data_IF_825157281875
#
_entry.id   IF_825157281875
#
_cell.length_a   1.000
_cell.length_b   1.000
_cell.length_c   1.000
_cell.angle_alpha   90.00
_cell.angle_beta   90.00
_cell.angle_gamma   90.00
#
_symmetry.space_group_name_H-M   'P 1'
#
loop_
_entity.id
_entity.type
_entity.pdbx_description
1 polymer ?
#
# COMPACT_ATOMS: atom_id res chain seq x y z
N UNK A 1 -18.31 19.34 -19.87
CA UNK A 1 -19.41 19.23 -19.56
C UNK A 1 -19.79 20.01 -17.63
N UNK A 2 -18.52 20.01 -17.12
CA UNK A 2 -18.03 20.78 -15.85
C UNK A 2 -18.72 19.70 -14.59
N UNK A 3 -18.96 18.67 -14.92
CA UNK A 3 -19.72 17.65 -13.76
C UNK A 3 -18.60 17.07 -13.14
N UNK A 4 -17.30 17.39 -13.01
CA UNK A 4 -16.42 16.99 -12.14
C UNK A 4 -14.95 17.93 -12.03
N UNK A 5 -14.13 17.95 -11.48
CA UNK A 5 -13.18 19.28 -11.44
C UNK A 5 -11.95 18.17 -11.52
N UNK A 6 -11.60 17.37 -11.16
CA UNK A 6 -10.48 16.20 -11.14
C UNK A 6 -11.09 15.01 -11.42
N UNK A 7 -9.92 14.29 -12.42
CA UNK A 7 -10.26 13.20 -12.89
C UNK A 7 -8.90 12.31 -12.21
N UNK A 8 -9.47 10.95 -11.73
CA UNK A 8 -8.19 10.03 -11.58
C UNK A 8 -8.53 9.15 -12.09
N UNK A 9 -6.66 8.03 -12.39
CA UNK A 9 -6.42 6.78 -12.48
C UNK A 9 -6.42 5.96 -11.66
N UNK A 10 -6.64 4.09 -11.55
CA UNK A 10 -6.43 3.59 -10.81
C UNK A 10 -6.41 2.67 -11.38
N UNK A 11 -5.08 1.71 -11.23
CA UNK A 11 -4.47 0.93 -11.45
C UNK A 11 -3.17 0.55 -11.07
N UNK A 12 -2.30 -0.52 -11.52
CA UNK A 12 -1.02 -0.62 -11.02
C UNK A 12 0.34 -0.90 -12.78
N UNK A 13 1.40 -1.17 -11.47
CA UNK A 13 2.65 -1.61 -12.30
C UNK A 13 2.55 -0.06 -13.90
N UNK A 14 2.76 -0.74 -14.64
CA UNK A 14 3.33 -0.19 -15.91
C UNK A 14 2.01 0.58 -16.54
N UNK A 15 1.08 0.42 -16.34
CA UNK A 15 -0.56 0.97 -17.16
C UNK A 15 -0.37 2.27 -16.02
N UNK A 16 -0.06 1.89 -14.86
CA UNK A 16 -0.27 3.10 -13.73
C UNK A 16 0.85 4.53 -14.25
N UNK A 17 2.09 3.80 -14.51
CA UNK A 17 3.18 4.95 -14.67
C UNK A 17 2.67 5.76 -16.19
N UNK A 18 2.15 4.84 -17.12
CA UNK A 18 1.69 5.42 -18.30
C UNK A 18 0.23 6.29 -18.42
N UNK A 19 -0.71 6.02 -17.23
CA UNK A 19 -1.66 6.65 -17.03
C UNK A 19 -0.75 8.50 -16.45
N UNK A 20 0.07 7.85 -15.68
CA UNK A 20 1.02 9.38 -14.72
C UNK A 20 1.41 10.44 -15.97
N UNK A 21 2.75 9.58 -16.66
CA UNK A 21 2.79 10.12 -17.58
C UNK A 21 2.00 10.98 -18.56
N UNK A 22 0.66 10.49 -19.30
CA UNK A 22 -0.01 10.88 -20.16
C UNK A 22 -0.36 12.77 -19.71
N UNK A 23 -0.40 12.63 -18.12
CA UNK A 23 -0.47 14.37 -17.56
C UNK A 23 -1.77 14.33 -17.68
N UNK A 24 -2.97 13.67 -17.90
CA UNK A 24 -4.45 13.49 -18.39
C UNK A 24 -4.86 13.46 -16.80
N UNK A 25 -4.50 13.10 -16.12
CA UNK A 25 -4.72 12.79 -14.58
C UNK A 25 -4.94 13.30 -13.42
N UNK A 26 -5.18 13.99 -12.60
CA UNK A 26 -4.97 15.13 -11.11
C UNK A 26 -4.68 14.10 -9.99
N UNK A 27 -5.22 12.56 -9.94
CA UNK A 27 -4.76 11.83 -9.01
C UNK A 27 -4.49 10.14 -9.43
N UNK A 28 -3.95 9.79 -8.52
CA UNK A 28 -3.35 8.20 -8.76
C UNK A 28 -3.93 7.25 -7.57
N UNK A 29 -4.67 6.49 -7.83
CA UNK A 29 -4.90 5.52 -6.93
C UNK A 29 -4.14 3.80 -7.09
N UNK A 30 -3.45 3.97 -6.05
CA UNK A 30 -2.41 2.92 -6.51
C UNK A 30 -2.36 1.42 -5.10
N UNK A 31 -1.41 0.40 -5.45
CA UNK A 31 -1.12 -0.18 -4.72
C UNK A 31 -0.16 0.02 -4.21
N UNK A 32 0.13 -0.37 -2.73
CA UNK A 32 1.32 0.48 -1.52
C UNK A 32 0.71 -0.28 -0.53
N UNK A 33 1.81 -1.18 0.06
CA UNK A 33 1.59 -1.92 0.81
C UNK A 33 3.05 -2.97 1.57
N UNK A 34 3.15 -3.23 2.51
CA UNK A 34 4.21 -3.91 3.11
C UNK A 34 4.47 -5.28 2.23
N UNK A 35 3.91 -5.70 1.39
CA UNK A 35 4.03 -7.13 0.39
C UNK A 35 3.94 -6.59 -1.17
N UNK A 36 3.60 -5.56 -1.57
CA UNK A 36 3.38 -4.97 -2.61
C UNK A 36 4.14 -3.18 -2.45
N UNK A 37 5.41 -3.37 -3.02
CA UNK A 37 6.07 -1.76 -3.34
C UNK A 37 6.45 -1.36 -4.44
N UNK A 38 6.53 -2.55 -5.59
CA UNK A 38 6.43 -1.77 -6.69
C UNK A 38 6.71 -0.42 -7.16
N UNK A 39 4.90 -0.01 -6.99
CA UNK A 39 4.74 1.43 -6.84
C UNK A 39 5.72 2.72 -6.53
N UNK A 40 5.99 2.25 -5.41
CA UNK A 40 7.15 2.97 -4.44
C UNK A 40 8.45 3.80 -5.06
N UNK A 41 8.94 2.72 -6.21
CA UNK A 41 9.94 2.99 -6.91
C UNK A 41 9.82 3.34 -8.83
N UNK A 42 8.48 2.94 -8.78
CA UNK A 42 8.01 2.87 -10.40
C UNK A 42 7.22 4.42 -11.16
N UNK A 43 6.19 4.72 -10.28
CA UNK A 43 4.68 5.61 -10.59
C UNK A 43 4.40 6.53 -9.28
N UNK A 44 5.25 6.36 -8.27
CA UNK A 44 4.71 7.23 -7.34
C UNK A 44 6.02 8.52 -7.24
N UNK A 45 7.14 8.12 -7.51
CA UNK A 45 8.21 9.43 -7.94
C UNK A 45 7.92 10.47 -8.61
N UNK A 46 7.08 9.84 -9.91
CA UNK A 46 6.42 10.50 -11.01
C UNK A 46 5.47 11.06 -10.68
N UNK A 47 4.24 10.34 -10.25
CA UNK A 47 3.56 11.11 -9.97
C UNK A 47 3.02 12.58 -9.05
N UNK A 48 4.62 12.48 -8.52
CA UNK A 48 4.53 12.98 -6.99
C UNK A 48 5.40 14.54 -7.75
N UNK A 49 6.51 14.01 -8.38
CA UNK A 49 6.84 15.13 -9.38
C UNK A 49 5.96 16.06 -10.16
N UNK A 50 4.67 15.54 -10.50
CA UNK A 50 3.91 16.36 -11.38
C UNK A 50 2.92 16.97 -10.26
N UNK A 51 2.81 16.60 -9.14
CA UNK A 51 1.96 17.76 -7.79
C UNK A 51 0.53 16.68 -7.99
N UNK A 52 0.56 15.34 -8.26
CA UNK A 52 -0.64 14.18 -8.48
C UNK A 52 -1.12 13.93 -6.78
N UNK A 53 -2.24 13.99 -6.53
CA UNK A 53 -2.65 13.51 -5.54
C UNK A 53 -2.61 12.02 -5.61
N UNK A 54 -2.34 11.51 -4.64
CA UNK A 54 -1.94 10.02 -4.11
C UNK A 54 -2.27 9.00 -3.59
N UNK A 55 -3.35 8.15 -3.84
CA UNK A 55 -4.22 7.58 -2.72
C UNK A 55 -3.59 5.83 -2.71
N UNK A 56 -3.45 5.77 -1.85
CA UNK A 56 -2.77 4.03 -1.51
C UNK A 56 -3.99 3.21 -1.50
N UNK A 57 -4.41 2.39 -2.26
CA UNK A 57 -5.27 1.25 -2.27
C UNK A 57 -4.41 0.20 -1.57
N UNK A 58 -5.13 -1.11 -0.81
CA UNK A 58 -4.66 -1.98 -0.29
C UNK A 58 -3.72 -2.00 0.96
N UNK A 59 -3.76 -0.92 1.59
CA UNK A 59 -2.47 -0.49 2.10
C UNK A 59 -2.24 -1.95 3.86
N UNK A 60 -3.53 -2.44 3.57
CA UNK A 60 -2.91 -3.79 4.84
C UNK A 60 -2.12 -4.68 4.11
N UNK A 61 -2.55 -4.62 2.61
CA UNK A 61 -2.15 -6.39 2.01
C UNK A 61 -3.57 -6.93 1.90
N UNK A 62 -4.75 -6.61 2.31
CA UNK A 62 -5.35 -7.75 2.28
C UNK A 62 -5.73 -8.70 3.85
N UNK A 63 -4.77 -7.71 4.69
CA UNK A 63 -4.82 -8.52 6.03
C UNK A 63 -4.05 -10.31 5.80
N UNK A 64 -3.57 -10.48 4.73
CA UNK A 64 -3.88 -12.10 4.56
C UNK A 64 -2.46 -12.52 5.55
N UNK A 65 -1.93 -12.56 6.55
CA UNK A 65 -1.30 -12.30 7.50
C UNK A 65 -2.27 -13.57 8.19
N UNK A 66 -3.15 -13.23 8.08
CA UNK A 66 -4.42 -13.90 9.57
C UNK A 66 -4.81 -15.15 8.74
N UNK A 67 -5.18 -15.75 7.55
CA UNK A 67 -5.22 -16.81 7.09
C UNK A 67 -4.05 -17.93 7.31
N UNK A 68 -4.40 -18.65 7.67
CA UNK A 68 -3.89 -20.18 8.48
C UNK A 68 -3.79 -20.66 6.94
N UNK A 69 -4.67 -21.16 6.21
CA UNK A 69 -4.99 -21.45 5.00
C UNK A 69 -4.92 -20.95 3.67
N UNK A 70 -4.58 -21.62 2.63
CA UNK A 70 -4.50 -20.47 1.17
C UNK A 70 -5.73 -19.74 0.95
N UNK A 71 -5.96 -18.83 0.62
CA UNK A 71 -6.78 -17.64 0.33
C UNK A 71 -7.38 -18.10 -0.51
N UNK A 72 -8.59 -17.23 -0.99
CA UNK A 72 -9.51 -17.12 -2.24
C UNK A 72 -8.01 -16.54 -3.12
N UNK A 73 -8.17 -16.73 -4.86
CA UNK A 73 -7.17 -16.48 -5.76
C UNK A 73 -6.61 -15.09 -5.24
N UNK A 74 -7.59 -14.02 -5.47
CA UNK A 74 -7.70 -12.19 -5.38
C UNK A 74 -6.41 -12.26 -4.09
N UNK A 75 -6.34 -13.09 -2.96
CA UNK A 75 -5.29 -12.49 -1.84
C UNK A 75 -4.30 -13.47 -2.30
N UNK A 76 -4.18 -14.71 -2.87
CA UNK A 76 -2.71 -15.38 -2.96
C UNK A 76 -1.40 -14.55 -3.03
N UNK A 77 -1.47 -13.57 -4.00
CA UNK A 77 0.33 -12.99 -4.49
C UNK A 77 0.38 -12.37 -3.26
N UNK A 78 -0.20 -11.39 -2.06
CA UNK A 78 0.35 -11.29 -0.83
C UNK A 78 0.42 -12.23 -0.10
N UNK A 79 -0.18 -12.80 0.41
CA UNK A 79 -0.34 -14.24 0.96
C UNK A 79 0.94 -14.99 0.75
N UNK A 80 1.67 -15.53 -0.62
CA UNK A 80 2.74 -15.87 -0.81
C UNK A 80 3.26 -15.38 -1.12
N UNK A 81 3.88 -13.97 -0.84
CA UNK A 81 5.04 -13.17 -0.87
C UNK A 81 5.15 -12.70 1.02
N UNK A 82 4.48 -12.67 1.85
CA UNK A 82 4.39 -12.40 3.01
C UNK A 82 5.27 -13.26 3.95
N UNK A 83 5.14 -14.77 4.11
CA UNK A 83 6.20 -15.19 4.15
C UNK A 83 7.50 -15.45 4.06
N UNK A 84 7.89 -15.21 2.13
CA UNK A 84 9.16 -14.62 1.73
C UNK A 84 9.75 -13.64 2.86
N UNK A 85 9.09 -12.40 2.75
CA UNK A 85 9.60 -11.25 3.23
C UNK A 85 9.66 -11.62 5.03
N UNK A 86 9.15 -12.87 5.37
CA UNK A 86 9.06 -13.11 6.84
C UNK A 86 9.56 -12.22 7.96
N UNK A 87 8.40 -10.83 7.75
CA UNK A 87 8.69 -9.62 9.21
C UNK A 87 8.16 -10.04 10.29
N UNK A 88 8.80 -9.76 11.38
CA UNK A 88 8.79 -10.06 12.28
C UNK A 88 7.78 -9.94 13.54
N UNK A 89 7.22 -8.32 12.71
CA UNK A 89 5.74 -8.03 13.17
C UNK A 89 5.01 -8.01 13.24
N UNK A 90 4.91 -9.37 11.81
CA UNK A 90 3.81 -9.79 11.46
C UNK A 90 3.35 -11.50 12.57
N UNK A 91 4.50 -11.58 13.17
CA UNK A 91 4.31 -12.73 13.82
C UNK A 91 3.75 -12.81 15.42
N UNK A 92 3.72 -11.49 15.64
CA UNK A 92 2.38 -10.93 17.17
C UNK A 92 1.88 -10.28 17.29
N UNK A 93 1.41 -9.32 17.97
CA UNK A 93 0.21 -8.89 18.50
C UNK A 93 -0.59 -8.41 16.60
N UNK A 94 -1.55 -8.87 16.68
CA UNK A 94 -2.47 -8.89 15.06
C UNK A 94 -2.45 -7.00 15.22
N UNK A 95 -2.88 -5.76 15.95
CA UNK A 95 -2.81 -4.68 16.18
C UNK A 95 -1.71 -4.15 15.98
N UNK A 96 -0.85 -4.77 16.49
CA UNK A 96 0.57 -4.26 16.19
C UNK A 96 1.09 -4.30 14.55
N UNK A 97 0.78 -5.13 14.32
CA UNK A 97 1.03 -5.29 12.34
C UNK A 97 -0.33 -4.81 11.98
N UNK A 98 -1.51 -4.44 11.80
CA UNK A 98 -2.26 -3.26 11.08
C UNK A 98 -1.72 -2.26 11.41
N UNK A 99 -1.09 -1.75 12.73
CA UNK A 99 -0.58 -0.44 12.91
C UNK A 99 0.76 0.43 11.92
N UNK A 100 1.83 -1.22 12.03
CA UNK A 100 2.78 -1.22 11.52
C UNK A 100 2.58 -0.75 10.12
N UNK A 101 1.75 -1.93 9.66
CA UNK A 101 0.65 -1.89 7.88
C UNK A 101 0.78 -0.95 7.10
N UNK A 102 -0.14 0.00 8.43
CA UNK A 102 -0.51 1.00 7.76
C UNK A 102 0.16 2.86 7.52
N UNK A 103 0.99 2.51 9.18
CA UNK A 103 1.77 3.61 9.38
C UNK A 103 3.10 3.91 8.01
N UNK A 104 3.42 2.20 7.65
CA UNK A 104 4.31 2.26 6.47
C UNK A 104 4.03 2.22 5.13
N UNK A 105 2.58 2.25 5.03
CA UNK A 105 1.99 2.63 3.83
C UNK A 105 1.75 4.49 3.44
N UNK A 106 1.50 4.86 4.54
CA UNK A 106 1.57 6.18 4.80
C UNK A 106 2.65 7.11 4.77
N UNK A 107 3.78 6.28 5.76
CA UNK A 107 5.17 7.20 5.64
C UNK A 107 5.97 7.12 4.12
N UNK A 108 5.35 6.43 3.21
CA UNK A 108 6.19 6.56 1.77
C UNK A 108 5.56 7.93 1.13
N UNK A 109 6.64 8.43 0.84
CA UNK A 109 6.52 9.85 -0.07
C UNK A 109 6.26 10.10 -0.77
N UNK A 110 5.03 11.08 -0.99
CA UNK A 110 4.05 11.29 -2.20
C UNK A 110 2.59 10.62 -1.85
N UNK A 111 2.61 9.74 -1.04
CA UNK A 111 1.17 9.37 -0.69
C UNK A 111 0.32 10.29 0.39
N UNK A 112 -0.73 10.75 -0.08
CA UNK A 112 -1.44 11.33 0.69
C UNK A 112 -2.53 10.99 1.53
N UNK A 113 -3.00 10.03 1.04
CA UNK A 113 -4.49 9.17 1.95
C UNK A 113 -4.35 7.43 1.65
N UNK A 114 -5.33 6.57 2.53
CA UNK A 114 -5.30 5.39 2.30
C UNK A 114 -6.49 5.10 2.36
N UNK A 115 -7.06 3.83 2.03
CA UNK A 115 -8.10 3.16 1.06
C UNK A 115 -7.98 2.13 2.11
N UNK A 116 -9.48 1.98 3.07
CA UNK A 116 -8.95 0.36 3.80
C UNK A 116 -10.78 0.07 3.86
N UNK A 117 -10.97 -1.11 2.65
CA UNK A 117 -11.84 -1.64 2.45
C UNK A 117 -11.93 -2.36 4.28
N UNK A 118 -13.26 -2.37 4.53
CA UNK A 118 -13.79 -2.92 5.56
C UNK A 118 -15.93 -3.41 5.53
N UNK A 119 -15.92 -4.61 6.15
CA UNK A 119 -17.41 -4.53 6.32
C UNK A 119 -17.62 -4.70 7.61
N UNK A 120 -16.84 -3.89 8.57
CA UNK A 120 -17.40 -3.64 9.86
C UNK A 120 -17.53 -2.35 10.34
N UNK A 121 -18.56 -1.95 10.66
CA UNK A 121 -18.94 -0.60 10.98
C UNK A 121 -17.74 0.76 11.49
N UNK A 122 -17.20 0.15 12.42
CA UNK A 122 -16.49 0.63 13.67
C UNK A 122 -14.87 0.80 13.04
N UNK A 123 -14.38 -0.16 12.05
CA UNK A 123 -13.11 -0.46 11.85
C UNK A 123 -12.33 0.84 11.23
N UNK A 124 -13.19 1.83 11.00
CA UNK A 124 -12.41 2.93 10.24
C UNK A 124 -12.16 3.75 11.19
N UNK A 125 -12.75 3.71 12.38
CA UNK A 125 -12.33 4.53 13.69
C UNK A 125 -11.29 4.05 14.72
N UNK A 126 -11.46 2.33 14.33
CA UNK A 126 -10.00 1.51 15.08
C UNK A 126 -9.14 1.88 14.48
N UNK A 127 -8.84 2.17 12.99
CA UNK A 127 -7.35 2.33 12.16
C UNK A 127 -7.24 3.33 12.54
N UNK A 128 -8.01 4.89 12.81
CA UNK A 128 -7.64 6.12 13.24
C UNK A 128 -7.06 6.18 14.70
N UNK A 129 -7.44 5.57 15.25
CA UNK A 129 -7.39 5.63 16.38
C UNK A 129 -5.22 4.42 16.58
N UNK A 130 -5.50 3.83 16.44
CA UNK A 130 -4.40 2.83 15.90
C UNK A 130 -3.30 4.13 15.35
N UNK A 131 -3.70 4.78 14.56
CA UNK A 131 -2.46 5.84 13.48
C UNK A 131 -2.48 7.16 14.98
N UNK A 132 -3.27 7.69 15.19
CA UNK A 132 -3.19 8.38 16.52
C UNK A 132 -2.39 7.85 17.38
N UNK A 133 -2.77 7.19 18.12
CA UNK A 133 -1.90 6.50 19.47
C UNK A 133 -0.08 6.25 18.64
N UNK A 134 -0.38 5.48 17.97
CA UNK A 134 1.01 5.11 17.43
C UNK A 134 1.84 6.66 16.49
N UNK A 135 1.51 7.35 15.99
CA UNK A 135 2.06 8.15 15.56
C UNK A 135 2.79 8.03 14.64
N UNK A 136 4.12 8.47 13.56
CA UNK A 136 4.36 8.12 12.59
C UNK A 136 5.34 7.14 12.98
N UNK A 137 5.46 6.32 11.12
CA UNK A 137 6.70 5.33 12.18
C UNK A 137 8.23 5.86 11.89
N UNK A 138 8.91 5.20 12.50
CA UNK A 138 10.55 5.67 12.86
C UNK A 138 11.03 5.22 11.43
N UNK A 139 11.79 6.12 11.19
CA UNK A 139 12.57 6.00 9.64
C UNK A 139 13.28 4.56 9.71
N UNK A 140 13.76 4.58 10.70
CA UNK A 140 14.76 2.90 10.65
C UNK A 140 13.64 1.83 10.56
N UNK A 141 12.55 1.81 11.28
CA UNK A 141 11.46 0.88 10.74
C UNK A 141 11.06 0.66 9.10
N UNK A 142 10.78 1.75 8.32
CA UNK A 142 10.31 2.41 7.12
C UNK A 142 11.53 1.52 6.27
N UNK A 143 12.73 2.38 6.75
CA UNK A 143 13.94 1.76 5.80
C UNK A 143 13.83 0.14 5.93
N UNK A 144 14.21 -0.99 7.15
CA UNK A 144 13.83 -2.22 6.97
C UNK A 144 12.93 -2.93 6.66
N UNK A 145 11.87 -2.31 6.27
CA UNK A 145 10.62 -2.95 5.89
C UNK A 145 10.96 -2.94 3.60
N UNK A 146 11.40 -1.90 3.85
CA UNK A 146 12.02 -1.34 2.29
C UNK A 146 13.32 -2.40 1.59
N UNK A 147 14.56 -2.40 2.68
CA UNK A 147 15.30 -3.17 2.56
C UNK A 147 15.19 -4.48 2.44
N UNK A 148 14.22 -4.91 3.17
CA UNK A 148 13.64 -6.36 2.69
C UNK A 148 12.84 -6.93 1.64
N UNK A 149 11.74 -5.96 1.44
CA UNK A 149 11.40 -5.95 0.13
C UNK A 149 12.11 -6.08 -1.31
N UNK A 150 13.33 -5.17 -1.11
CA UNK A 150 14.09 -5.01 -2.27
C UNK A 150 15.46 -6.36 -1.93
N UNK A 151 15.43 -7.05 -1.09
CA UNK A 151 16.18 -8.50 -0.98
C UNK A 151 15.64 -9.92 -1.44
N UNK A 152 14.33 -9.51 -1.65
CA UNK A 152 13.40 -10.95 -1.86
C UNK A 152 12.37 -10.43 -3.11
N UNK A 153 12.39 -9.55 -3.18
CA UNK A 153 10.76 -9.16 -4.34
C UNK A 153 11.52 -9.72 -5.64
N UNK A 154 10.59 -10.71 -6.42
CA UNK A 154 11.15 -10.76 -8.02
C UNK A 154 10.54 -9.82 -8.82
N UNK A 155 11.12 -10.09 -10.07
CA UNK A 155 10.79 -9.30 -11.29
C UNK A 155 9.13 -9.40 -11.52
N UNK A 156 8.42 -10.36 -10.86
CA UNK A 156 7.20 -11.19 -10.90
C UNK A 156 6.40 -10.31 -9.87
N UNK A 157 6.86 -9.59 -8.98
CA UNK A 157 6.20 -9.26 -7.53
C UNK A 157 5.73 -7.56 -8.38
N UNK A 158 5.01 -7.61 -9.14
CA UNK A 158 4.24 -6.53 -9.43
C UNK A 158 2.99 -6.54 -9.02
N UNK A 159 2.88 -4.86 -9.02
CA UNK A 159 1.15 -4.66 -8.76
C UNK A 159 -0.32 -5.21 -8.94
N UNK A 160 -0.91 -5.93 -7.75
CA UNK A 160 -2.55 -6.23 -8.34
C UNK A 160 -3.14 -5.21 -9.01
N UNK A 161 -3.22 -6.06 -10.28
CA UNK A 161 -4.53 -5.23 -10.85
C UNK A 161 -6.49 -5.89 -10.88
#
# INVERSE_FOLDING_TARGET
AGKTRFIGYSGDGRAALYAVESGVFDTLQISVNIADQESIDLAIPVARAKGMGIIAKRPLGNAVWKHTSKPEPYHQPYWERLPKLNYEFLKGDFQNAVSIALRFTLAVPGVHTAIVGTTQPDRWRQNADLLIKAGLLEQRQFDEIRARWKSVAGPDWNGQT
#
